data_IF_079674326547
#
_entry.id   IF_079674326547
#
_cell.length_a   1.000
_cell.length_b   1.000
_cell.length_c   1.000
_cell.angle_alpha   90.00
_cell.angle_beta   90.00
_cell.angle_gamma   90.00
#
_symmetry.space_group_name_H-M   'P 1'
#
loop_
_entity.id
_entity.type
_entity.pdbx_description
1 polymer ?
#
# COMPACT_ATOMS: atom_id res chain seq x y z
N UNK A 1 2.99 -4.95 7.28
CA UNK A 1 3.89 -3.56 7.53
C UNK A 1 4.31 -3.09 8.94
N UNK A 2 3.41 -2.81 10.16
CA UNK A 2 3.39 -1.74 10.94
C UNK A 2 4.45 -2.99 12.17
N UNK A 3 3.75 -4.66 12.67
CA UNK A 3 4.48 -5.15 13.34
C UNK A 3 5.85 -5.71 12.86
N UNK A 4 5.97 -6.05 11.21
CA UNK A 4 7.19 -5.50 10.70
C UNK A 4 8.33 -4.74 10.84
N UNK A 5 7.80 -3.59 10.98
CA UNK A 5 8.69 -2.34 11.07
C UNK A 5 9.31 -2.24 12.73
N UNK A 6 7.81 -2.56 13.70
CA UNK A 6 7.79 -2.44 15.19
C UNK A 6 8.98 -3.81 15.20
N UNK A 7 9.28 -4.95 15.06
CA UNK A 7 10.05 -5.91 15.23
C UNK A 7 11.48 -6.03 14.34
N UNK A 8 11.29 -5.08 13.26
CA UNK A 8 13.15 -5.02 12.69
C UNK A 8 13.53 -3.44 12.34
N UNK A 9 13.17 -3.11 12.78
CA UNK A 9 13.35 -1.42 11.71
C UNK A 9 13.48 -1.44 10.42
N UNK A 10 12.81 -2.48 9.80
CA UNK A 10 13.23 -2.73 8.62
C UNK A 10 12.79 -1.13 7.25
N UNK A 11 13.53 -0.79 6.64
CA UNK A 11 13.43 0.62 5.81
C UNK A 11 12.64 0.22 5.01
N UNK A 12 12.33 -1.04 4.48
CA UNK A 12 11.19 -1.55 3.58
C UNK A 12 9.81 -1.61 3.75
N UNK A 13 9.42 -1.67 4.94
CA UNK A 13 8.53 -1.83 6.12
C UNK A 13 8.08 -0.62 5.99
N UNK A 14 8.68 0.34 6.29
CA UNK A 14 8.46 1.99 6.95
C UNK A 14 8.20 2.33 5.26
N UNK A 15 8.92 2.56 4.01
CA UNK A 15 8.36 2.57 2.87
C UNK A 15 7.03 2.29 2.66
N UNK A 16 6.67 1.13 2.73
CA UNK A 16 5.33 0.81 2.64
C UNK A 16 3.94 1.66 3.50
N UNK A 17 4.36 1.59 4.62
CA UNK A 17 3.78 2.27 5.61
C UNK A 17 3.40 3.66 5.11
N UNK A 18 4.32 4.64 4.98
CA UNK A 18 4.55 6.03 4.11
C UNK A 18 3.62 5.88 2.83
N UNK A 19 3.55 4.77 1.93
CA UNK A 19 3.00 4.90 1.22
C UNK A 19 1.55 4.60 0.52
N UNK A 20 0.90 3.54 1.57
CA UNK A 20 -0.53 3.53 2.58
C UNK A 20 -0.94 4.51 3.12
N UNK A 21 -0.09 5.39 4.06
CA UNK A 21 -0.45 6.62 4.34
C UNK A 21 -1.12 7.41 3.48
N UNK A 22 -0.16 7.45 2.26
CA UNK A 22 -0.46 9.03 1.59
C UNK A 22 -1.92 8.61 0.64
N UNK A 23 -2.06 7.03 0.61
CA UNK A 23 -3.41 6.36 0.23
C UNK A 23 -4.48 6.93 1.52
N UNK A 24 -4.15 6.67 2.07
CA UNK A 24 -5.33 7.31 3.20
C UNK A 24 -5.30 8.69 3.10
N UNK A 25 -4.17 9.95 3.16
CA UNK A 25 -4.78 10.92 3.01
C UNK A 25 -5.57 11.46 2.14
N UNK A 26 -5.59 10.85 1.00
CA UNK A 26 -6.35 11.29 -0.34
C UNK A 26 -7.67 10.74 0.34
N UNK A 27 -7.81 9.86 0.47
CA UNK A 27 -9.44 9.14 1.31
C UNK A 27 -10.15 10.14 1.95
N UNK A 28 -9.09 10.71 3.41
CA UNK A 28 -9.27 11.75 4.10
C UNK A 28 -9.57 13.25 3.52
N UNK A 29 -9.06 13.61 2.68
CA UNK A 29 -9.32 14.36 1.91
C UNK A 29 -10.65 14.74 1.19
N UNK A 30 -11.13 13.33 0.43
CA UNK A 30 -12.18 13.37 -0.23
C UNK A 30 -13.59 12.89 0.61
N UNK A 31 -13.04 12.61 1.48
CA UNK A 31 -14.54 12.00 2.88
C UNK A 31 -15.47 13.47 2.91
N UNK A 32 -16.23 13.24 3.01
CA UNK A 32 -17.73 14.18 3.47
C UNK A 32 -17.95 14.65 1.78
N UNK A 33 -17.05 14.34 0.99
CA UNK A 33 -17.78 14.72 -0.34
C UNK A 33 -19.00 14.02 -1.01
N UNK A 34 -19.98 14.50 -2.46
CA UNK A 34 -20.37 13.66 -2.89
C UNK A 34 -20.18 12.24 -3.45
N UNK A 35 -20.73 11.18 -3.52
CA UNK A 35 -20.04 10.27 -4.25
C UNK A 35 -19.62 10.10 -5.52
N UNK A 36 -19.98 11.00 -6.43
CA UNK A 36 -19.11 10.87 -8.19
C UNK A 36 -18.07 11.51 -7.90
N UNK A 37 -17.68 12.67 -6.73
CA UNK A 37 -16.18 13.32 -6.81
C UNK A 37 -15.49 12.32 -6.14
N UNK A 38 -15.53 11.75 -4.96
CA UNK A 38 -15.09 10.83 -4.35
C UNK A 38 -14.52 9.37 -5.77
N UNK A 39 -15.18 9.20 -6.32
CA UNK A 39 -15.13 8.23 -7.44
C UNK A 39 -14.19 8.67 -8.68
N UNK A 40 -14.32 10.09 -9.10
CA UNK A 40 -13.52 10.72 -9.71
C UNK A 40 -12.22 10.94 -9.02
N UNK A 41 -12.02 11.39 -8.00
CA UNK A 41 -10.38 11.43 -7.29
C UNK A 41 -9.58 10.15 -7.17
N UNK A 42 -10.47 8.98 -6.76
CA UNK A 42 -10.10 7.47 -7.09
C UNK A 42 -9.74 6.95 -7.63
N UNK A 43 -10.35 7.74 -9.32
CA UNK A 43 -9.78 7.28 -10.06
C UNK A 43 -8.34 7.75 -10.86
N UNK A 44 -8.81 9.12 -10.69
CA UNK A 44 -7.04 9.73 -11.18
C UNK A 44 -6.42 10.04 -10.14
N UNK A 45 -6.26 9.78 -8.62
CA UNK A 45 -5.02 9.75 -7.57
C UNK A 45 -4.74 8.71 -7.01
N UNK A 46 -6.02 7.49 -6.52
CA UNK A 46 -6.07 6.85 -6.03
C UNK A 46 -5.28 5.73 -6.92
N UNK A 47 -5.91 5.41 -8.01
CA UNK A 47 -5.91 4.04 -8.53
C UNK A 47 -4.27 4.39 -9.30
N UNK A 48 -3.94 4.95 -9.53
CA UNK A 48 -1.90 4.82 -10.10
C UNK A 48 -1.58 4.52 -9.02
N UNK A 49 -1.60 5.32 -8.11
CA UNK A 49 -0.91 5.07 -6.52
C UNK A 49 -0.90 3.57 -6.13
N UNK A 50 -2.29 3.24 -6.23
CA UNK A 50 -2.91 1.76 -5.55
C UNK A 50 -1.64 0.68 -6.78
N UNK A 51 -1.96 1.08 -7.86
CA UNK A 51 -1.14 0.64 -8.92
C UNK A 51 0.55 0.45 -8.69
N UNK A 52 1.08 1.63 -8.70
CA UNK A 52 2.32 1.70 -8.38
C UNK A 52 2.63 0.71 -7.25
N UNK A 53 2.07 1.16 -6.20
CA UNK A 53 2.25 0.28 -5.01
C UNK A 53 2.01 -1.29 -5.07
N UNK A 54 1.48 -1.79 -5.85
CA UNK A 54 1.37 -3.50 -6.30
C UNK A 54 2.91 -3.57 -7.31
N UNK A 55 3.59 -2.95 -7.56
CA UNK A 55 4.43 -2.97 -8.92
C UNK A 55 5.49 -3.00 -8.00
N UNK A 56 5.73 -2.33 -6.84
CA UNK A 56 6.48 -2.21 -5.66
C UNK A 56 6.90 -3.01 -5.11
N UNK A 57 5.55 -3.58 -4.21
CA UNK A 57 5.62 -4.71 -3.60
C UNK A 57 6.30 -6.00 -4.09
N UNK A 58 5.48 -6.49 -5.71
CA UNK A 58 6.37 -7.50 -6.41
C UNK A 58 7.76 -7.59 -6.60
N UNK A 59 8.31 -5.86 -7.06
CA UNK A 59 9.93 -5.83 -6.82
C UNK A 59 10.88 -6.01 -5.68
N UNK A 60 9.83 -5.84 -4.47
CA UNK A 60 10.84 -5.95 -2.98
C UNK A 60 10.62 -7.36 -2.58
N UNK A 61 9.33 -8.04 -3.34
CA UNK A 61 9.07 -9.37 -3.19
C UNK A 61 10.16 -10.32 -3.44
N UNK A 62 10.90 -10.28 -5.06
CA UNK A 62 11.78 -10.87 -5.68
C UNK A 62 13.74 -10.05 -4.96
N UNK A 63 13.37 -9.50 -4.33
CA UNK A 63 14.90 -8.95 -3.85
C UNK A 63 14.61 -9.36 -1.88
N UNK A 64 13.92 -9.98 -1.37
CA UNK A 64 13.72 -10.29 -0.10
C UNK A 64 13.81 -11.63 0.10
N UNK A 65 14.30 -12.44 1.18
CA UNK A 65 14.30 -13.75 1.61
C UNK A 65 12.50 -14.25 1.90
N UNK A 66 12.02 -15.11 0.86
CA UNK A 66 10.66 -15.57 0.73
C UNK A 66 9.85 -15.67 2.28
N UNK A 67 11.15 -16.34 3.06
CA UNK A 67 10.11 -16.85 4.73
C UNK A 67 10.28 -15.78 5.54
N UNK A 68 10.55 -14.71 5.43
CA UNK A 68 10.77 -13.24 6.51
C UNK A 68 9.40 -13.10 6.54
N UNK A 69 9.31 -12.05 7.52
CA UNK A 69 8.05 -11.81 8.33
C UNK A 69 7.64 -10.59 7.35
N UNK A 70 8.78 -9.56 6.12
CA UNK A 70 8.60 -8.51 5.74
C UNK A 70 7.76 -9.50 4.31
N UNK A 71 8.42 -10.14 3.72
CA UNK A 71 7.81 -10.88 2.23
C UNK A 71 6.21 -12.07 2.51
N UNK A 72 5.61 -12.20 3.90
CA UNK A 72 4.51 -12.57 4.81
C UNK A 72 3.92 -11.39 4.39
N UNK A 73 4.26 -10.09 5.14
CA UNK A 73 3.41 -8.99 4.74
C UNK A 73 3.26 -8.51 3.44
N UNK A 74 4.44 -8.33 2.55
CA UNK A 74 3.98 -8.15 1.01
C UNK A 74 3.29 -8.91 0.35
N UNK A 75 3.39 -10.06 0.83
CA UNK A 75 2.72 -11.34 -0.23
C UNK A 75 0.92 -10.91 0.14
N UNK A 76 0.35 -10.86 1.61
CA UNK A 76 -0.79 -10.61 1.92
C UNK A 76 -1.20 -9.30 1.25
N UNK A 77 -0.68 -7.88 1.51
CA UNK A 77 -0.73 -7.18 0.74
C UNK A 77 -1.59 -7.03 -0.79
N UNK A 78 0.12 -7.75 -1.92
CA UNK A 78 -0.42 -8.52 -3.23
C UNK A 78 -1.83 -9.28 -3.31
N UNK A 79 -2.06 -10.36 -2.09
CA UNK A 79 -3.97 -11.20 -2.11
C UNK A 79 -4.72 -10.51 -1.86
N UNK A 80 -4.59 -8.87 -1.07
CA UNK A 80 -5.54 -8.28 -0.65
C UNK A 80 -6.11 -7.19 -1.92
N UNK A 81 -5.14 -7.12 -3.35
CA UNK A 81 -5.19 -6.36 -4.15
C UNK A 81 -6.90 -6.61 -5.11
N UNK A 82 -7.16 -8.04 -5.05
CA UNK A 82 -8.22 -7.97 -5.20
C UNK A 82 -10.24 -7.17 -4.93
N UNK A 83 -9.55 -6.61 -3.70
CA UNK A 83 -10.69 -6.40 -2.72
C UNK A 83 -10.64 -4.55 -3.14
N UNK A 84 -9.60 -4.35 -3.87
CA UNK A 84 -9.29 -2.79 -4.20
C UNK A 84 -10.12 -2.49 -5.60
#
# INVERSE_FOLDING_TARGET
FHDVWKGSDSTIAREALERIGELYDIERQITGHPASYRLAIRQEQSRPRVTAFHTWCETQLARIPGKGELAKAIRYALNRWKAF
#
